data_IF_632733729451
#
_entry.id   IF_632733729451
#
_cell.length_a   1.000
_cell.length_b   1.000
_cell.length_c   1.000
_cell.angle_alpha   90.00
_cell.angle_beta   90.00
_cell.angle_gamma   90.00
#
_symmetry.space_group_name_H-M   'P 1'
#
loop_
_entity.id
_entity.type
_entity.pdbx_description
1 polymer ?
#
# COMPACT_ATOMS: atom_id res chain seq x y z
N UNK A 1 7.55 3.84 20.42
CA UNK A 1 7.13 2.89 19.38
C UNK A 1 5.53 2.79 19.04
N UNK A 2 5.14 3.50 18.01
CA UNK A 2 3.97 2.78 17.55
C UNK A 2 3.32 2.33 16.38
N UNK A 3 2.57 1.60 16.00
CA UNK A 3 2.16 1.36 14.76
C UNK A 3 1.43 1.99 14.01
N UNK A 4 1.77 2.38 12.76
CA UNK A 4 0.93 3.48 12.05
C UNK A 4 0.08 2.31 11.26
N UNK A 5 -1.88 2.92 11.27
CA UNK A 5 -2.36 2.05 10.80
C UNK A 5 -2.73 1.98 9.85
N UNK A 6 -1.85 2.75 8.54
CA UNK A 6 -2.04 2.70 7.37
C UNK A 6 -1.27 1.70 6.54
N UNK A 7 -1.22 1.85 5.17
CA UNK A 7 -0.38 1.06 4.10
C UNK A 7 -0.10 2.05 3.16
N UNK A 8 1.00 2.20 3.19
CA UNK A 8 1.60 3.21 2.08
C UNK A 8 1.87 2.75 0.49
N UNK A 9 1.77 3.00 -0.10
CA UNK A 9 2.09 2.56 -1.81
C UNK A 9 1.51 3.38 -2.79
N UNK A 10 1.36 3.23 -3.67
CA UNK A 10 0.75 3.91 -4.93
C UNK A 10 -0.57 3.94 -5.54
N UNK A 11 -1.23 4.85 -6.04
CA UNK A 11 -2.69 4.81 -6.46
C UNK A 11 -2.80 5.24 -7.84
N UNK A 12 -3.51 4.15 -8.55
CA UNK A 12 -3.54 4.65 -9.68
C UNK A 12 -4.91 5.14 -9.89
N UNK A 13 -4.75 6.23 -11.25
CA UNK A 13 -6.22 6.54 -11.93
C UNK A 13 -6.61 5.75 -12.85
N UNK A 14 -7.70 4.46 -12.37
CA UNK A 14 -8.05 4.29 -13.11
C UNK A 14 -8.94 4.47 -14.02
N UNK A 15 -9.86 5.59 -13.97
CA UNK A 15 -10.65 5.96 -15.29
C UNK A 15 -9.80 6.33 -16.18
N UNK A 16 -8.58 6.16 -16.11
CA UNK A 16 -7.35 6.66 -17.45
C UNK A 16 -6.84 5.35 -17.67
N UNK A 17 -6.77 5.04 -19.33
CA UNK A 17 -5.83 4.02 -20.16
C UNK A 17 -4.25 4.35 -19.81
N UNK A 18 -3.28 3.64 -19.72
CA UNK A 18 -3.66 1.90 -19.80
C UNK A 18 -4.16 1.50 -18.24
N UNK A 19 -4.51 2.44 -17.33
CA UNK A 19 -4.16 1.89 -16.09
C UNK A 19 -5.36 1.31 -15.63
N UNK A 20 -6.87 1.84 -16.06
CA UNK A 20 -8.16 0.97 -16.39
C UNK A 20 -7.58 -1.06 -16.57
N UNK A 21 -6.49 -1.18 -16.91
CA UNK A 21 -6.43 -2.57 -16.84
C UNK A 21 -5.39 -3.22 -16.03
N UNK A 22 -5.70 -4.38 -15.07
CA UNK A 22 -5.04 -4.59 -13.81
C UNK A 22 -4.24 -5.76 -14.97
N UNK A 23 -3.65 -6.17 -15.62
CA UNK A 23 -2.70 -6.67 -15.82
C UNK A 23 -1.76 -5.73 -16.14
N UNK A 24 -1.79 -4.19 -16.83
CA UNK A 24 -0.74 -3.40 -16.65
C UNK A 24 -0.20 -3.03 -15.21
N UNK A 25 -1.58 -2.71 -14.55
CA UNK A 25 -0.91 -2.35 -13.16
C UNK A 25 -0.07 -3.62 -12.25
N UNK A 26 -0.35 -4.60 -12.66
CA UNK A 26 0.54 -6.43 -12.24
C UNK A 26 1.85 -5.98 -13.05
N UNK A 27 2.09 -5.33 -14.18
CA UNK A 27 3.41 -5.50 -14.85
C UNK A 27 3.73 -4.12 -14.13
N UNK A 28 3.15 -3.13 -13.93
CA UNK A 28 4.22 -1.87 -12.97
C UNK A 28 4.75 -2.13 -11.74
N UNK A 29 3.67 -3.61 -11.08
CA UNK A 29 4.32 -3.83 -9.69
C UNK A 29 5.12 -5.00 -9.69
N UNK A 30 5.04 -5.96 -10.79
CA UNK A 30 6.35 -6.71 -11.41
C UNK A 30 7.66 -6.11 -11.54
N UNK A 31 7.42 -5.09 -12.11
CA UNK A 31 8.72 -3.66 -12.27
C UNK A 31 9.41 -3.38 -11.10
N UNK A 32 8.96 -3.24 -9.91
CA UNK A 32 9.30 -3.17 -8.94
C UNK A 32 10.34 -4.19 -8.25
N UNK A 33 11.51 -3.54 -7.81
CA UNK A 33 11.73 -4.88 -6.58
C UNK A 33 12.13 -3.85 -5.00
N UNK A 34 10.82 -4.78 -4.57
CA UNK A 34 10.73 -4.09 -2.92
C UNK A 34 11.45 -3.92 -1.75
N UNK A 35 13.08 -4.55 -2.18
CA UNK A 35 14.14 -4.44 -1.35
C UNK A 35 14.85 -3.21 -1.45
N UNK A 36 15.01 -2.68 -2.82
CA UNK A 36 15.44 -1.57 -3.43
C UNK A 36 14.93 -0.70 -3.45
N UNK A 37 13.22 -0.75 -3.79
CA UNK A 37 12.33 0.49 -3.11
C UNK A 37 12.26 1.16 -1.36
N UNK A 38 12.44 0.10 -0.79
CA UNK A 38 12.04 0.37 0.68
C UNK A 38 13.77 1.14 1.03
N UNK A 39 14.89 0.45 0.64
CA UNK A 39 15.59 1.15 0.64
C UNK A 39 16.06 2.01 0.47
N UNK A 40 15.23 2.71 -0.73
CA UNK A 40 15.76 4.22 -1.17
C UNK A 40 14.30 5.17 -0.25
N UNK A 41 12.91 4.37 -0.49
CA UNK A 41 12.19 5.72 0.00
C UNK A 41 12.34 5.34 1.74
N UNK A 42 12.81 4.51 2.71
CA UNK A 42 12.98 4.38 4.30
C UNK A 42 14.01 3.82 4.86
N UNK A 43 15.11 3.78 4.06
CA UNK A 43 16.30 2.80 4.01
C UNK A 43 16.04 1.75 4.71
N UNK A 44 14.96 0.55 4.15
CA UNK A 44 14.84 -0.35 4.26
C UNK A 44 14.32 -0.65 6.35
N UNK A 45 13.40 0.25 6.43
CA UNK A 45 13.05 0.01 7.82
C UNK A 45 11.53 0.35 8.29
N UNK A 46 10.44 -0.50 7.01
CA UNK A 46 9.54 -0.57 7.09
C UNK A 46 9.41 -1.80 6.89
N UNK A 47 7.52 -2.25 7.01
CA UNK A 47 7.24 -3.37 7.17
C UNK A 47 6.29 -3.82 5.67
N UNK A 48 6.65 -4.43 5.00
CA UNK A 48 5.87 -4.60 3.73
C UNK A 48 4.50 -5.34 3.69
N UNK A 49 3.91 -4.79 3.03
CA UNK A 49 2.64 -5.71 2.98
C UNK A 49 2.11 -6.32 1.64
N UNK A 50 1.56 -7.64 1.62
CA UNK A 50 1.69 -7.75 0.15
C UNK A 50 -0.59 -7.79 -0.05
N UNK A 51 -1.11 -7.17 0.92
CA UNK A 51 -2.56 -7.01 0.76
C UNK A 51 -2.57 -5.28 1.10
N UNK A 52 -3.71 -4.80 0.81
CA UNK A 52 -4.19 -3.21 1.43
C UNK A 52 -4.45 -2.57 2.79
N UNK A 53 -3.84 -3.42 3.66
CA UNK A 53 -3.80 -3.32 5.09
C UNK A 53 -2.10 -3.55 5.36
N UNK A 54 -1.48 -2.47 6.09
CA UNK A 54 -0.44 -2.89 6.88
C UNK A 54 -0.24 -4.47 7.83
N UNK A 55 1.47 -5.13 7.90
CA UNK A 55 1.31 -6.26 8.35
C UNK A 55 1.73 -6.11 9.80
N UNK A 56 1.09 -5.07 10.29
CA UNK A 56 1.01 -4.30 11.60
C UNK A 56 -0.41 -4.68 12.65
N UNK A 57 0.13 -4.43 14.04
CA UNK A 57 -1.01 -5.05 14.83
C UNK A 57 -1.79 -6.32 14.83
N UNK A 58 -3.18 -6.11 14.94
CA UNK A 58 -3.56 -7.39 14.46
C UNK A 58 -4.21 -8.11 13.46
N UNK A 59 -3.82 -7.12 12.22
CA UNK A 59 -3.77 -7.51 11.03
C UNK A 59 -2.88 -8.66 10.54
N UNK A 60 -2.00 -9.13 10.89
CA UNK A 60 -1.03 -10.72 10.91
C UNK A 60 -2.07 -11.46 11.06
N UNK A 61 -2.73 -11.13 12.09
CA UNK A 61 -3.72 -12.95 12.75
C UNK A 61 -4.90 -13.14 12.04
N UNK A 62 -5.56 -11.57 11.80
CA UNK A 62 -6.76 -11.57 11.28
C UNK A 62 -6.94 -12.32 9.81
N UNK A 63 -5.65 -11.41 8.88
CA UNK A 63 -5.73 -11.57 7.37
C UNK A 63 -4.71 -11.83 6.87
N UNK A 64 -3.06 -11.99 7.39
CA UNK A 64 -2.28 -11.90 6.23
C UNK A 64 -2.07 -13.02 6.56
N UNK A 65 -1.68 -14.17 7.97
CA UNK A 65 -1.15 -14.94 8.17
C UNK A 65 -1.99 -16.43 7.34
N UNK A 66 -3.42 -16.39 7.31
CA UNK A 66 -4.39 -17.18 7.07
C UNK A 66 -4.65 -16.93 5.65
N UNK A 67 -4.23 -15.62 4.65
CA UNK A 67 -4.43 -15.49 3.12
C UNK A 67 -2.96 -16.00 3.02
N UNK A 68 -2.00 -16.64 3.50
CA UNK A 68 -0.80 -17.01 2.97
C UNK A 68 -0.51 -18.11 1.99
N UNK A 69 -1.50 -19.19 1.72
CA UNK A 69 -1.68 -20.18 1.04
C UNK A 69 -2.41 -19.54 -0.21
N UNK A 70 -3.67 -18.86 -0.01
CA UNK A 70 -4.18 -18.57 -0.62
C UNK A 70 -3.34 -17.74 -2.14
N UNK A 71 -2.06 -16.38 -1.17
CA UNK A 71 -1.26 -16.14 -1.97
C UNK A 71 -0.41 -16.69 -2.96
N UNK A 72 0.47 -18.07 -2.48
CA UNK A 72 1.29 -18.81 -2.97
C UNK A 72 0.52 -19.42 -4.00
N UNK A 73 -0.74 -19.65 -3.96
CA UNK A 73 -1.33 -20.26 -5.14
C UNK A 73 -1.73 -19.43 -6.12
N UNK A 74 -2.30 -18.13 -5.76
CA UNK A 74 -2.92 -17.26 -6.80
C UNK A 74 -1.32 -16.78 -8.28
N UNK A 75 -2.37 -17.01 -9.43
CA UNK A 75 -1.91 -16.85 -10.23
C UNK A 75 -1.92 -15.60 -10.92
N UNK A 76 -1.26 -15.04 -12.13
CA UNK A 76 -1.53 -14.33 -13.34
C UNK A 76 -1.60 -15.00 -14.41
N UNK A 77 -2.38 -14.75 -15.46
CA UNK A 77 -2.56 -15.49 -16.89
C UNK A 77 -1.59 -14.42 -17.71
N UNK A 78 -0.45 -15.03 -18.50
CA UNK A 78 0.25 -14.71 -19.11
C UNK A 78 -0.58 -14.85 -20.61
N UNK A 79 -0.96 -15.89 -20.60
CA UNK A 79 -1.66 -16.04 -22.21
C UNK A 79 -1.44 -17.45 -22.58
N UNK A 80 -1.77 -18.24 -23.87
CA UNK A 80 -1.02 -19.13 -24.45
C UNK A 80 -1.10 -20.24 -23.39
N UNK A 81 -2.05 -19.88 -22.29
CA UNK A 81 -1.85 -21.46 -21.13
C UNK A 81 -0.44 -21.07 -20.25
N UNK A 82 0.03 -20.11 -20.30
CA UNK A 82 1.33 -20.00 -19.64
C UNK A 82 0.73 -18.86 -18.26
N UNK A 83 0.89 -19.71 -17.12
CA UNK A 83 0.66 -18.45 -15.63
C UNK A 83 1.74 -18.29 -15.04
N UNK A 84 1.58 -17.52 -13.88
CA UNK A 84 2.55 -17.06 -13.08
C UNK A 84 2.38 -16.60 -11.95
N UNK A 85 2.69 -17.31 -10.98
CA UNK A 85 3.12 -17.14 -9.03
C UNK A 85 3.42 -16.11 -8.39
N UNK A 86 3.06 -14.93 -8.61
CA UNK A 86 3.87 -13.76 -8.40
C UNK A 86 4.11 -13.43 -6.97
N UNK A 87 3.86 -13.92 -5.70
CA UNK A 87 3.76 -14.24 -4.31
C UNK A 87 5.26 -14.52 -4.14
N UNK A 88 6.04 -13.83 -3.17
CA UNK A 88 7.19 -14.07 -2.63
C UNK A 88 6.93 -13.92 -1.23
N UNK A 89 7.46 -15.28 -0.67
CA UNK A 89 7.34 -15.10 0.67
C UNK A 89 8.77 -15.08 1.42
N UNK A 90 9.96 -14.69 0.27
CA UNK A 90 10.90 -14.95 1.21
C UNK A 90 11.51 -13.36 1.12
N UNK A 91 10.95 -12.11 0.41
CA UNK A 91 10.82 -10.53 0.35
C UNK A 91 11.48 -10.27 1.95
N UNK A 92 11.14 -10.89 3.02
CA UNK A 92 11.34 -10.04 4.08
C UNK A 92 12.39 -10.46 4.42
N UNK A 93 12.77 -11.84 3.99
CA UNK A 93 14.35 -11.92 4.77
C UNK A 93 15.49 -11.66 3.88
N UNK A 94 14.95 -11.06 2.94
CA UNK A 94 16.11 -10.47 1.54
C UNK A 94 16.01 -8.75 1.94
N UNK A 95 15.07 -8.23 2.87
CA UNK A 95 15.09 -6.77 3.72
C UNK A 95 15.63 -7.10 4.80
N UNK A 96 15.86 -8.02 5.31
CA UNK A 96 16.49 -8.56 6.97
C UNK A 96 18.03 -8.40 6.22
N UNK A 97 18.56 -9.09 5.29
CA UNK A 97 19.86 -8.97 4.80
C UNK A 97 20.20 -7.76 4.48
N UNK A 98 19.39 -7.08 3.67
CA UNK A 98 19.48 -5.67 3.18
C UNK A 98 19.84 -4.45 4.74
N UNK A 99 19.17 -4.74 5.74
CA UNK A 99 19.23 -3.93 6.90
C UNK A 99 20.39 -4.27 7.42
N UNK A 100 20.58 -5.45 7.51
CA UNK A 100 22.38 -6.36 8.09
C UNK A 100 23.19 -5.48 7.48
N UNK A 101 23.51 -5.40 5.97
CA UNK A 101 24.49 -4.77 5.21
C UNK A 101 24.38 -3.41 5.96
N UNK A 102 23.70 -2.81 6.03
CA UNK A 102 23.55 -0.98 6.78
C UNK A 102 24.06 -1.16 7.72
N UNK A 103 24.05 -2.53 8.51
CA UNK A 103 24.73 -1.76 10.34
C UNK A 103 23.46 -2.39 11.10
N UNK A 104 22.45 -2.70 10.35
CA UNK A 104 21.18 -2.83 11.80
C UNK A 104 21.21 -4.18 12.31
N UNK A 105 20.99 -3.98 13.67
CA UNK A 105 21.00 -5.13 14.24
C UNK A 105 19.94 -6.27 14.08
N UNK A 106 19.58 -6.88 13.37
CA UNK A 106 18.47 -7.81 12.88
C UNK A 106 19.16 -9.20 13.24
N UNK A 107 18.27 -9.83 14.32
CA UNK A 107 18.26 -10.95 14.83
C UNK A 107 17.78 -12.16 14.03
N UNK A 108 18.33 -13.26 13.52
CA UNK A 108 18.15 -14.36 12.55
C UNK A 108 17.03 -15.35 12.87
N UNK A 109 15.79 -14.40 13.67
CA UNK A 109 14.88 -15.32 14.29
C UNK A 109 13.64 -14.82 13.12
N UNK A 110 13.54 -16.20 12.51
CA UNK A 110 12.42 -16.08 11.45
C UNK A 110 10.65 -14.92 12.08
N UNK A 111 10.80 -15.37 13.20
CA UNK A 111 9.71 -14.98 13.89
C UNK A 111 9.26 -13.03 13.92
N UNK A 112 11.00 -12.72 14.31
CA UNK A 112 11.12 -11.72 14.32
C UNK A 112 11.20 -11.35 13.21
N UNK A 113 11.69 -11.48 12.44
CA UNK A 113 11.87 -11.39 10.66
C UNK A 113 10.69 -10.90 10.22
N UNK A 114 9.41 -11.92 10.62
CA UNK A 114 8.46 -11.63 9.72
C UNK A 114 7.68 -10.37 10.90
N UNK A 115 7.53 -10.17 11.83
CA UNK A 115 6.91 -9.33 12.91
C UNK A 115 7.76 -7.60 11.89
N UNK A 116 9.02 -7.31 12.00
CA UNK A 116 9.59 -6.14 11.38
C UNK A 116 9.51 -5.92 9.79
N UNK A 117 9.77 -6.98 9.42
CA UNK A 117 9.72 -6.79 7.77
C UNK A 117 8.30 -7.43 6.95
N UNK A 118 7.60 -8.19 7.69
CA UNK A 118 6.37 -8.16 6.91
C UNK A 118 6.25 -9.87 6.68
N UNK A 119 5.20 -10.36 6.21
CA UNK A 119 4.76 -12.03 5.90
C UNK A 119 5.19 -12.43 4.11
N UNK A 120 5.45 -11.39 3.47
CA UNK A 120 6.05 -11.31 1.96
C UNK A 120 5.67 -10.52 1.34
N UNK A 121 5.74 -10.37 0.01
CA UNK A 121 5.31 -9.44 -0.87
C UNK A 121 5.24 -9.75 -2.32
N UNK A 122 6.32 -9.44 -3.61
CA UNK A 122 5.51 -9.91 -4.78
C UNK A 122 7.21 -9.81 -5.46
N UNK A 123 7.17 -10.60 -6.53
CA UNK A 123 8.23 -11.44 -7.06
C UNK A 123 8.88 -9.78 -7.86
N UNK A 124 9.71 -9.68 -7.83
CA UNK A 124 10.26 -8.33 -8.92
C UNK A 124 10.76 -10.01 -10.34
N UNK A 125 9.89 -9.15 -11.12
CA UNK A 125 9.91 -10.17 -12.45
C UNK A 125 9.82 -9.54 -13.46
N UNK A 126 10.66 -8.36 -13.84
CA UNK A 126 10.52 -7.77 -15.23
C UNK A 126 10.64 -8.75 -16.59
N UNK A 127 10.65 -9.82 -16.82
CA UNK A 127 10.53 -10.58 -18.14
C UNK A 127 9.19 -10.92 -18.27
N UNK A 128 8.13 -11.09 -16.54
CA UNK A 128 7.38 -11.39 -16.54
C UNK A 128 6.41 -9.91 -16.75
N UNK A 129 6.56 -9.08 -16.13
CA UNK A 129 6.23 -7.54 -16.32
C UNK A 129 5.74 -7.18 -18.05
N UNK A 130 7.30 -7.72 -19.15
CA UNK A 130 7.55 -7.65 -20.09
C UNK A 130 6.23 -8.08 -20.74
N UNK A 131 6.10 -9.40 -20.69
CA UNK A 131 4.94 -10.29 -21.46
C UNK A 131 3.54 -10.32 -21.18
N UNK A 132 3.28 -9.37 -20.13
CA UNK A 132 1.90 -9.04 -19.67
C UNK A 132 1.88 -7.62 -19.96
N UNK A 133 3.04 -6.85 -20.59
CA UNK A 133 2.65 -5.72 -21.55
C UNK A 133 2.20 -5.78 -23.30
N UNK A 134 3.48 -6.75 -23.35
CA UNK A 134 3.24 -7.28 -24.62
C UNK A 134 1.85 -7.99 -25.30
N UNK A 135 1.36 -9.08 -24.65
CA UNK A 135 -0.11 -9.43 -24.55
C UNK A 135 -0.86 -8.39 -24.52
N UNK A 136 -0.68 -7.24 -23.68
CA UNK A 136 -1.76 -6.16 -23.96
C UNK A 136 -1.73 -4.85 -24.98
N UNK A 137 -0.75 -5.34 -25.91
CA UNK A 137 -0.37 -5.00 -27.37
C UNK A 137 0.92 -3.66 -27.32
N UNK A 138 1.52 -3.61 -25.93
CA UNK A 138 2.19 -2.74 -25.69
C UNK A 138 3.61 -3.42 -26.74
N UNK A 139 4.57 -2.11 -27.06
CA UNK A 139 6.18 -2.99 -27.86
C UNK A 139 7.00 -1.45 -27.39
N UNK A 140 8.37 -2.18 -27.43
CA UNK A 140 9.67 -1.30 -27.53
C UNK A 140 9.86 -0.69 -28.88
N UNK A 141 10.46 0.41 -28.18
CA UNK A 141 11.36 1.15 -29.48
C UNK A 141 12.46 0.31 -29.78
N UNK A 142 13.16 1.35 -30.50
CA UNK A 142 14.92 0.80 -31.04
C UNK A 142 15.78 1.02 -29.90
N UNK A 143 15.17 2.34 -28.97
CA UNK A 143 16.07 2.47 -27.47
C UNK A 143 15.50 1.73 -26.33
N UNK A 144 14.86 0.90 -26.04
CA UNK A 144 14.34 -0.28 -25.29
C UNK A 144 13.43 0.33 -24.73
N UNK A 145 12.81 1.65 -25.27
CA UNK A 145 11.67 2.19 -24.35
C UNK A 145 10.08 1.61 -24.45
N UNK A 146 9.14 1.79 -23.72
CA UNK A 146 8.33 1.29 -23.96
C UNK A 146 7.44 2.35 -24.59
N UNK A 147 6.44 2.18 -25.36
CA UNK A 147 4.63 2.19 -26.24
C UNK A 147 3.91 1.79 -25.74
N UNK A 148 2.89 2.77 -25.52
CA UNK A 148 1.54 2.15 -25.63
C UNK A 148 0.85 1.45 -26.78
N UNK A 149 -0.32 1.13 -26.64
CA UNK A 149 -0.83 0.08 -27.69
C UNK A 149 -1.38 0.90 -28.99
N UNK A 150 -1.20 2.48 -28.97
CA UNK A 150 -1.58 2.90 -30.54
C UNK A 150 0.02 3.54 -31.10
N UNK A 151 1.20 2.96 -30.46
CA UNK A 151 2.36 3.05 -30.65
C UNK A 151 3.13 4.64 -30.38
N UNK A 152 2.35 5.24 -29.66
CA UNK A 152 2.85 6.38 -28.88
C UNK A 152 3.97 6.16 -27.66
N UNK A 153 5.01 6.74 -27.54
CA UNK A 153 6.14 7.27 -26.42
C UNK A 153 4.65 6.87 -24.77
N UNK A 154 5.13 6.19 -23.84
CA UNK A 154 4.38 5.19 -22.93
C UNK A 154 5.25 6.63 -21.87
N UNK A 155 4.35 7.94 -21.33
CA UNK A 155 5.55 8.66 -19.90
C UNK A 155 4.32 8.27 -18.89
N UNK A 156 4.84 8.00 -17.61
CA UNK A 156 4.08 7.95 -16.73
C UNK A 156 4.64 8.86 -16.15
N UNK A 157 3.44 9.96 -15.52
CA UNK A 157 3.83 11.18 -14.28
C UNK A 157 3.05 10.79 -12.89
N UNK A 158 4.18 10.39 -11.46
CA UNK A 158 4.15 10.16 -10.60
C UNK A 158 3.86 11.20 -9.64
N UNK A 159 2.58 11.67 -9.02
CA UNK A 159 2.47 12.56 -8.51
C UNK A 159 2.18 12.82 -7.07
N UNK A 160 2.94 13.41 -6.16
CA UNK A 160 2.84 13.64 -4.44
C UNK A 160 3.18 14.93 -4.18
N UNK A 161 3.15 14.52 -2.71
CA UNK A 161 3.51 16.30 -1.85
C UNK A 161 5.08 16.68 -2.32
N UNK A 162 5.46 17.94 -2.37
CA UNK A 162 6.19 18.68 -2.31
C UNK A 162 7.34 18.38 -1.38
N UNK A 163 6.90 18.02 -0.51
CA UNK A 163 7.38 18.02 1.07
C UNK A 163 8.12 16.96 1.13
N UNK A 164 9.69 16.44 1.02
CA UNK A 164 10.62 15.42 0.40
C UNK A 164 10.61 14.37 1.73
N UNK A 165 10.23 14.72 3.17
CA UNK A 165 10.09 14.22 4.06
C UNK A 165 8.92 13.58 4.06
N UNK A 166 7.92 13.66 3.64
CA UNK A 166 6.78 12.98 3.22
C UNK A 166 6.99 11.54 2.41
N UNK A 167 6.32 10.85 3.00
CA UNK A 167 6.09 9.28 2.29
C UNK A 167 5.45 9.37 1.35
N UNK A 168 4.56 10.05 0.85
CA UNK A 168 4.22 10.31 -0.66
C UNK A 168 5.81 10.62 -1.98
N UNK A 169 6.50 11.51 -0.91
CA UNK A 169 7.35 12.15 -1.87
C UNK A 169 7.75 11.09 -2.52
N UNK A 170 8.65 10.06 -0.96
CA UNK A 170 9.47 9.13 -1.70
C UNK A 170 9.33 7.66 -2.21
N UNK A 171 7.81 7.45 -1.71
CA UNK A 171 7.57 6.09 -2.35
C UNK A 171 7.12 6.39 -3.83
N UNK A 172 6.76 7.76 -4.42
CA UNK A 172 6.84 8.29 -6.09
C UNK A 172 8.12 8.55 -6.41
N UNK A 173 8.86 8.73 -5.82
CA UNK A 173 10.79 8.95 -6.22
C UNK A 173 11.21 7.37 -6.28
N UNK A 174 10.49 6.49 -5.46
CA UNK A 174 11.31 5.35 -5.53
C UNK A 174 10.56 4.46 -6.90
N UNK A 175 9.44 4.56 -6.86
CA UNK A 175 8.12 4.31 -7.99
C UNK A 175 9.07 4.55 -9.12
N UNK A 176 9.23 6.39 -9.49
CA UNK A 176 10.10 6.34 -10.63
C UNK A 176 10.99 5.80 -10.77
N UNK A 177 12.24 5.86 -10.30
CA UNK A 177 13.25 4.97 -10.32
C UNK A 177 13.59 3.15 -10.95
N UNK A 178 12.87 2.55 -10.62
CA UNK A 178 12.03 1.29 -10.65
C UNK A 178 11.55 1.45 -11.98
N UNK A 179 10.71 2.16 -12.50
CA UNK A 179 9.64 2.19 -13.51
C UNK A 179 10.57 3.05 -14.68
N UNK A 180 11.92 3.82 -14.71
CA UNK A 180 12.87 3.54 -15.41
C UNK A 180 14.21 2.68 -15.79
N UNK A 181 14.69 2.07 -15.08
CA UNK A 181 15.03 0.99 -15.29
C UNK A 181 14.50 -0.01 -16.17
N UNK A 182 13.25 -0.58 -15.76
CA UNK A 182 12.13 -0.84 -16.33
C UNK A 182 11.80 -0.40 -18.04
N UNK A 183 12.56 0.67 -18.39
CA UNK A 183 12.30 1.45 -19.43
C UNK A 183 11.01 2.51 -20.12
N UNK A 184 10.33 2.52 -18.44
CA UNK A 184 9.38 3.16 -18.54
C UNK A 184 9.77 4.72 -18.89
N UNK A 185 9.36 5.68 -19.47
CA UNK A 185 9.72 7.56 -19.19
C UNK A 185 8.70 7.65 -18.18
N UNK A 186 9.28 7.43 -17.09
CA UNK A 186 8.10 7.94 -15.64
C UNK A 186 8.91 9.41 -15.29
N UNK A 187 8.31 9.68 -14.68
CA UNK A 187 8.71 11.13 -14.15
C UNK A 187 7.99 11.63 -12.56
N UNK A 188 8.42 11.88 -11.35
CA UNK A 188 8.40 12.27 -10.45
C UNK A 188 7.54 13.78 -10.71
N UNK A 189 6.64 14.05 -9.98
CA UNK A 189 6.06 15.93 -10.55
C UNK A 189 5.40 16.14 -9.00
N UNK A 190 6.45 16.85 -8.12
CA UNK A 190 5.66 17.04 -6.71
C UNK A 190 4.91 17.91 -6.93
N UNK A 191 4.07 18.27 -6.15
CA UNK A 191 2.34 19.44 -6.24
C UNK A 191 2.25 19.31 -5.12
N UNK A 192 2.14 20.70 -4.44
CA UNK A 192 1.38 21.46 -3.38
C UNK A 192 -0.08 21.01 -3.80
N UNK A 193 -0.86 20.75 -4.63
CA UNK A 193 -2.23 20.35 -4.67
C UNK A 193 -2.17 19.52 -5.45
N UNK A 194 -1.45 18.23 -4.57
CA UNK A 194 -1.50 16.46 -5.27
C UNK A 194 -3.28 16.13 -4.49
N UNK A 195 -3.73 16.71 -3.44
CA UNK A 195 -4.89 16.32 -3.09
C UNK A 195 -5.72 17.04 -3.87
N UNK A 196 -5.85 17.83 -4.62
CA UNK A 196 -7.30 18.31 -5.58
C UNK A 196 -6.94 17.66 -6.75
N UNK A 197 -5.53 17.45 -7.16
CA UNK A 197 -5.44 16.62 -8.16
C UNK A 197 -5.81 14.96 -8.34
N UNK A 198 -5.59 14.51 -6.98
CA UNK A 198 -6.02 13.24 -7.09
C UNK A 198 -7.51 12.97 -6.73
N UNK A 199 -8.29 14.40 -6.28
CA UNK A 199 -10.13 14.32 -5.87
C UNK A 199 -10.17 14.36 -7.38
N UNK A 200 -9.80 15.50 -8.20
CA UNK A 200 -10.54 15.26 -9.21
C UNK A 200 -9.88 14.58 -10.83
N UNK A 201 -9.20 13.68 -10.53
CA UNK A 201 -8.84 12.46 -11.44
C UNK A 201 -7.36 13.07 -11.96
N UNK A 202 -6.86 14.06 -12.07
CA UNK A 202 -6.11 14.90 -12.91
C UNK A 202 -4.83 14.44 -12.55
N UNK A 203 -4.67 12.94 -13.00
CA UNK A 203 -3.25 12.51 -12.31
C UNK A 203 -3.01 10.96 -13.15
N UNK A 204 -1.87 10.16 -13.09
CA UNK A 204 -1.52 8.95 -13.69
C UNK A 204 -1.76 8.20 -12.27
N UNK A 205 -0.41 8.49 -11.72
CA UNK A 205 0.03 7.51 -10.76
C UNK A 205 0.13 8.80 -9.14
N UNK A 206 -0.21 8.60 -8.40
CA UNK A 206 0.14 8.94 -6.95
C UNK A 206 1.17 7.94 -6.24
N UNK A 207 1.68 8.66 -5.19
CA UNK A 207 2.71 8.12 -4.15
C UNK A 207 2.11 8.43 -3.08
N UNK A 208 0.66 7.97 -3.13
CA UNK A 208 -0.37 7.74 -2.07
C UNK A 208 -0.64 6.37 -1.05
N UNK A 209 -1.69 7.09 -0.22
CA UNK A 209 -2.00 5.54 0.17
C UNK A 209 -2.81 4.56 -0.69
N UNK A 210 -2.52 3.55 -1.27
CA UNK A 210 -3.66 2.75 -1.97
C UNK A 210 -4.87 1.85 -1.50
N UNK A 211 -4.88 2.34 -0.47
CA UNK A 211 -6.64 1.81 0.70
C UNK A 211 -6.52 3.16 1.78
N UNK A 212 -7.59 3.35 2.90
CA UNK A 212 -8.15 4.05 3.43
C UNK A 212 -7.31 3.21 5.07
N UNK A 213 -7.21 3.98 5.91
CA UNK A 213 -6.71 3.43 7.17
C UNK A 213 -8.18 2.46 7.93
N UNK A 214 -7.79 1.76 8.53
CA UNK A 214 -8.67 0.84 9.17
C UNK A 214 -8.54 1.51 10.58
N UNK A 215 -8.16 2.59 10.93
CA UNK A 215 -8.68 3.49 12.02
C UNK A 215 -9.26 2.52 13.15
N UNK A 216 -8.78 1.68 14.27
CA UNK A 216 -8.65 0.85 15.17
C UNK A 216 -8.34 -0.51 15.25
N UNK A 217 -7.92 -1.19 16.37
CA UNK A 217 -7.62 -2.38 16.23
C UNK A 217 -8.18 -4.18 16.25
N UNK A 218 -9.64 -3.37 15.37
CA UNK A 218 -10.57 -4.35 15.19
C UNK A 218 -10.68 -5.22 13.87
N UNK A 219 -11.10 -5.99 13.70
CA UNK A 219 -10.95 -7.21 12.39
C UNK A 219 -12.08 -6.62 11.45
N UNK A 220 -12.75 -5.44 11.46
CA UNK A 220 -13.54 -5.04 10.85
C UNK A 220 -12.94 -3.90 9.33
N UNK A 221 -12.90 -4.48 8.19
CA UNK A 221 -12.36 -3.76 6.79
C UNK A 221 -13.24 -2.96 6.74
N UNK A 222 -14.27 -2.20 6.87
CA UNK A 222 -15.40 -1.85 5.94
C UNK A 222 -14.36 -0.44 5.52
N UNK A 223 -14.18 0.00 6.25
CA UNK A 223 -13.54 1.35 6.05
C UNK A 223 -12.11 1.29 4.99
N UNK A 224 -11.98 0.24 5.29
CA UNK A 224 -10.48 0.23 4.11
C UNK A 224 -11.06 -0.27 2.81
N UNK A 225 -12.52 -0.91 3.13
CA UNK A 225 -13.00 -1.15 1.73
C UNK A 225 -13.85 -0.53 1.02
N UNK A 226 -14.34 0.62 1.63
CA UNK A 226 -15.69 1.61 1.36
C UNK A 226 -15.25 2.30 0.21
N UNK A 227 -13.87 2.79 0.15
CA UNK A 227 -13.09 3.64 -0.22
C UNK A 227 -13.07 3.08 -1.97
N UNK A 228 -13.71 2.08 -2.21
CA UNK A 228 -13.79 1.27 -3.14
C UNK A 228 -14.88 1.18 -3.90
N UNK A 229 -16.04 1.51 -2.85
CA UNK A 229 -17.42 1.17 -3.42
C UNK A 229 -18.03 2.75 -4.45
N UNK A 230 -18.67 1.65 -5.73
CA UNK A 230 -19.21 2.39 -6.80
C UNK A 230 -19.58 3.85 -6.69
N UNK A 231 -20.47 3.74 -5.55
CA UNK A 231 -21.29 4.93 -5.09
C UNK A 231 -20.71 6.31 -5.45
N UNK A 232 -19.27 6.19 -5.16
CA UNK A 232 -18.17 7.36 -4.98
C UNK A 232 -17.18 7.75 -6.17
N UNK A 233 -17.75 6.43 -7.01
CA UNK A 233 -17.12 6.61 -8.60
C UNK A 233 -17.27 7.85 -9.31
N UNK A 234 -16.18 8.93 -9.58
CA UNK A 234 -16.85 10.10 -10.60
C UNK A 234 -16.27 10.23 -11.43
N UNK A 235 -16.31 10.78 -12.63
CA UNK A 235 -15.90 11.00 -14.20
C UNK A 235 -14.92 12.21 -13.45
N UNK A 236 -13.42 11.69 -14.62
CA UNK A 236 -12.21 12.70 -14.25
C UNK A 236 -13.11 13.92 -14.56
N UNK A 237 -12.18 14.91 -13.69
CA UNK A 237 -12.97 16.45 -13.58
C UNK A 237 -13.67 16.61 -12.53
N UNK A 238 -14.21 15.72 -12.18
CA UNK A 238 -15.74 15.72 -10.71
C UNK A 238 -15.12 15.63 -9.21
N UNK A 239 -15.28 16.06 -8.44
CA UNK A 239 -14.60 15.80 -7.16
C UNK A 239 -15.21 14.54 -6.59
N UNK A 240 -13.97 13.82 -6.04
CA UNK A 240 -14.61 12.28 -5.45
C UNK A 240 -13.86 12.57 -4.11
N UNK A 241 -14.56 12.57 -2.80
CA UNK A 241 -14.14 12.23 -1.47
C UNK A 241 -13.50 10.56 -1.41
N UNK A 242 -12.48 10.57 -1.06
CA UNK A 242 -11.74 9.02 -0.32
C UNK A 242 -11.87 8.90 -1.67
N UNK A 243 -11.92 8.14 -2.84
CA UNK A 243 -11.62 7.03 -3.55
C UNK A 243 -10.69 7.43 -5.11
N UNK A 244 -9.77 8.30 -4.70
CA UNK A 244 -8.69 8.74 -5.91
C UNK A 244 -8.40 7.84 -6.71
N UNK A 245 -8.91 6.38 -6.61
CA UNK A 245 -8.49 5.41 -7.86
C UNK A 245 -9.24 5.05 -8.78
N UNK A 246 -10.57 5.94 -8.57
CA UNK A 246 -11.87 5.31 -9.28
C UNK A 246 -12.11 4.13 -9.54
N UNK A 247 -11.47 3.47 -8.74
CA UNK A 247 -11.58 1.91 -9.22
C UNK A 247 -12.65 1.36 -8.38
N UNK A 248 -13.66 0.49 -9.31
CA UNK A 248 -14.57 0.18 -8.69
C UNK A 248 -15.22 -1.43 -9.19
N UNK A 249 -15.96 -2.62 -8.52
CA UNK A 249 -16.84 -3.80 -9.07
C UNK A 249 -17.75 -3.87 -8.02
N UNK A 250 -18.71 -4.59 -9.18
CA UNK A 250 -20.16 -5.34 -8.44
C UNK A 250 -19.44 -6.09 -7.29
N UNK A 251 -18.82 -7.10 -7.45
CA UNK A 251 -18.42 -7.96 -6.20
C UNK A 251 -17.44 -6.96 -4.79
N UNK A 252 -16.78 -6.19 -4.87
CA UNK A 252 -16.33 -5.81 -4.17
C UNK A 252 -17.96 -4.58 -3.22
N UNK A 253 -18.67 -4.36 -4.03
CA UNK A 253 -19.89 -3.55 -3.79
C UNK A 253 -20.79 -4.81 -2.62
N UNK A 254 -20.88 -5.67 -3.02
CA UNK A 254 -21.44 -7.02 -2.41
C UNK A 254 -20.38 -7.47 -1.35
N UNK A 255 -19.53 -7.23 -1.02
CA UNK A 255 -18.35 -7.41 -0.17
C UNK A 255 -18.77 -5.98 0.62
N UNK A 256 -18.70 -4.93 0.74
CA UNK A 256 -19.65 -3.70 0.82
C UNK A 256 -20.46 -4.10 1.81
N UNK A 257 -21.41 -4.61 1.11
CA UNK A 257 -23.33 -4.88 1.60
C UNK A 257 -22.96 -5.70 2.66
N UNK A 258 -22.24 -7.00 2.41
CA UNK A 258 -22.18 -8.07 3.55
C UNK A 258 -21.18 -7.80 4.57
N UNK A 259 -20.21 -7.12 4.43
CA UNK A 259 -20.04 -6.38 5.66
C UNK A 259 -20.70 -5.34 6.73
N UNK A 260 -21.16 -4.13 6.21
CA UNK A 260 -22.31 -3.39 6.40
C UNK A 260 -23.52 -4.54 7.04
N UNK A 261 -24.25 -5.57 6.58
CA UNK A 261 -24.92 -6.49 7.35
C UNK A 261 -24.24 -7.35 8.39
N UNK A 262 -23.18 -7.35 8.44
CA UNK A 262 -23.05 -8.11 9.23
C UNK A 262 -22.09 -7.67 11.36
N UNK A 263 -22.83 -8.21 12.31
CA UNK A 263 -22.39 -7.69 13.27
C UNK A 263 -21.05 -7.38 13.45
N UNK A 264 -20.38 -6.43 13.79
CA UNK A 264 -19.18 -6.25 14.06
C UNK A 264 -18.65 -7.19 15.53
N UNK A 265 -19.07 -7.92 16.31
CA UNK A 265 -18.75 -9.19 17.31
C UNK A 265 -18.94 -9.97 16.59
N UNK A 266 -19.23 -10.85 15.21
CA UNK A 266 -18.81 -11.66 15.30
C UNK A 266 -17.58 -11.92 14.26
N UNK A 267 -16.40 -11.99 15.03
CA UNK A 267 -15.43 -11.77 14.66
C UNK A 267 -14.75 -12.78 13.14
N UNK A 268 -15.20 -14.06 13.40
CA UNK A 268 -14.82 -14.69 12.18
C UNK A 268 -15.45 -14.54 10.84
N UNK A 269 -16.75 -14.26 10.72
CA UNK A 269 -17.63 -13.70 9.70
C UNK A 269 -17.20 -12.47 9.07
N UNK A 270 -16.70 -11.30 10.45
CA UNK A 270 -16.02 -10.22 9.53
C UNK A 270 -14.66 -10.39 8.86
N UNK A 271 -13.88 -11.39 9.50
CA UNK A 271 -12.99 -11.96 8.71
C UNK A 271 -12.43 -12.73 7.34
N UNK A 272 -14.16 -12.99 7.48
CA UNK A 272 -14.31 -13.90 6.10
C UNK A 272 -14.28 -12.87 4.80
N UNK A 273 -15.76 -12.09 4.90
CA UNK A 273 -15.98 -11.41 4.38
C UNK A 273 -14.73 -10.30 4.06
N UNK A 274 -13.68 -9.56 4.84
CA UNK A 274 -13.61 -8.85 4.54
C UNK A 274 -11.90 -9.87 3.83
N UNK A 275 -11.59 -11.08 4.17
CA UNK A 275 -10.81 -11.43 3.47
C UNK A 275 -10.99 -11.64 1.81
N UNK A 276 -12.31 -11.68 1.61
CA UNK A 276 -12.79 -12.04 0.24
C UNK A 276 -12.67 -10.50 -0.23
N UNK A 277 -12.69 -9.36 0.35
CA UNK A 277 -12.23 -8.13 -0.39
C UNK A 277 -10.90 -7.95 -0.82
N UNK A 278 -10.41 -8.21 0.42
CA UNK A 278 -8.58 -7.99 0.16
C UNK A 278 -7.97 -9.05 -1.26
N UNK A 279 -8.93 -10.13 -1.37
CA UNK A 279 -8.39 -10.73 -2.15
C UNK A 279 -8.75 -10.34 -3.71
N UNK A 280 -10.16 -9.78 -3.54
CA UNK A 280 -10.55 -8.60 -5.16
C UNK A 280 -9.28 -7.58 -5.64
N UNK A 281 -9.10 -7.47 -4.21
CA UNK A 281 -8.21 -6.07 -4.67
C UNK A 281 -6.83 -6.81 -4.91
N UNK A 282 -6.70 -7.67 -4.61
CA UNK A 282 -5.11 -8.38 -4.88
C UNK A 282 -5.26 -8.60 -6.57
N UNK A 283 -6.56 -9.49 -6.79
CA UNK A 283 -6.43 -9.38 -8.24
C UNK A 283 -6.82 -8.55 -9.07
N UNK A 284 -7.26 -7.35 -8.94
CA UNK A 284 -7.40 -6.17 -9.77
C UNK A 284 -6.48 -5.10 -9.31
N UNK A 285 -5.70 -4.81 -8.17
CA UNK A 285 -4.44 -4.28 -8.26
C UNK A 285 -4.70 -2.78 -8.49
N UNK A 286 -5.54 -2.19 -7.89
CA UNK A 286 -6.47 -0.97 -8.34
C UNK A 286 -5.40 0.35 -7.28
N UNK A 287 -4.17 -0.21 -6.28
CA UNK A 287 -3.30 0.57 -6.10
C UNK A 287 -2.10 -0.36 -5.89
N UNK A 288 -0.72 -0.19 -5.79
CA UNK A 288 0.35 -1.44 -4.98
C UNK A 288 0.39 -1.10 -3.66
N UNK A 289 0.35 -1.98 -2.88
CA UNK A 289 0.66 -1.68 -1.55
C UNK A 289 1.80 -2.06 -1.15
N UNK A 290 2.55 -1.25 -0.74
CA UNK A 290 4.16 -1.39 -0.02
C UNK A 290 4.31 -1.84 1.11
N UNK A 291 4.07 -0.90 2.29
CA UNK A 291 4.51 -1.14 3.76
C UNK A 291 3.70 -0.53 4.33
N UNK A 292 3.66 -0.85 5.61
CA UNK A 292 3.21 0.16 6.82
C UNK A 292 4.51 0.38 7.52
N UNK A 293 4.24 1.36 8.14
CA UNK A 293 5.25 2.05 8.90
C UNK A 293 5.35 2.24 10.80
N UNK A 294 6.15 2.47 11.21
CA UNK A 294 6.41 2.81 12.51
C UNK A 294 6.53 4.29 12.82
N UNK A 295 5.42 4.84 13.73
CA UNK A 295 5.66 6.37 14.29
C UNK A 295 6.61 6.04 15.25
N UNK A 296 7.30 7.03 15.90
CA UNK A 296 8.15 7.51 16.83
C UNK A 296 7.04 8.80 17.75
N UNK A 297 6.71 8.42 19.07
CA UNK A 297 6.25 9.45 19.55
C UNK A 297 7.31 10.01 20.79
N UNK A 298 7.31 11.15 20.46
CA UNK A 298 8.30 11.72 21.87
C UNK A 298 7.37 12.58 22.67
N UNK A 299 7.98 12.43 24.01
CA UNK A 299 6.69 13.36 25.05
C UNK A 299 7.59 14.27 25.86
N UNK A 300 7.81 15.45 25.60
CA UNK A 300 7.88 16.50 26.10
C UNK A 300 7.59 16.16 27.85
N UNK A 301 8.27 15.87 29.22
CA UNK A 301 7.88 15.87 30.25
C UNK A 301 8.16 17.03 31.21
N UNK A 302 9.03 18.08 30.56
CA UNK A 302 8.64 19.25 31.53
C UNK A 302 7.59 19.85 32.24
N UNK A 303 6.38 20.03 31.98
CA UNK A 303 4.83 20.87 32.47
C UNK A 303 4.55 19.79 32.52
N UNK A 304 4.26 18.85 31.72
CA UNK A 304 3.60 17.33 32.09
C UNK A 304 3.73 15.91 32.21
N UNK A 305 3.12 14.93 32.69
CA UNK A 305 3.27 13.48 32.86
C UNK A 305 2.36 12.75 32.61
N UNK A 306 2.52 11.21 32.49
CA UNK A 306 1.74 10.27 32.68
C UNK A 306 0.80 10.09 31.15
N UNK A 307 1.97 10.24 30.63
CA UNK A 307 1.86 10.43 28.69
C UNK A 307 1.50 9.16 28.66
N UNK A 308 0.60 8.53 27.40
CA UNK A 308 0.08 6.87 27.59
C UNK A 308 1.58 6.18 26.83
N UNK A 309 1.94 5.13 26.83
CA UNK A 309 3.29 4.40 26.86
C UNK A 309 3.41 3.18 27.16
N UNK A 310 4.20 1.96 26.78
CA UNK A 310 4.19 1.02 26.42
C UNK A 310 3.76 0.45 28.55
N UNK A 311 4.52 1.29 28.95
CA UNK A 311 3.81 1.11 30.80
C UNK A 311 2.63 1.43 31.13
N UNK A 312 2.40 2.48 30.11
CA UNK A 312 0.43 2.80 30.72
C UNK A 312 0.16 2.94 29.86
N UNK A 313 -0.68 2.20 29.00
CA UNK A 313 -1.18 2.51 27.77
C UNK A 313 -2.86 2.31 27.76
N UNK A 314 -2.97 3.73 28.16
CA UNK A 314 -4.32 3.60 28.64
C UNK A 314 -5.21 4.17 27.10
N UNK A 315 -4.51 4.41 26.27
CA UNK A 315 -4.80 5.19 24.85
C UNK A 315 -3.61 4.76 24.07
N UNK A 316 -3.72 4.91 22.77
CA UNK A 316 -2.89 4.64 21.78
C UNK A 316 -2.00 6.13 21.70
N UNK A 317 -0.44 5.67 21.71
CA UNK A 317 -0.07 7.34 22.21
C UNK A 317 0.50 8.15 20.29
N UNK A 318 -0.19 7.66 20.27
CA UNK A 318 -0.20 8.27 18.59
C UNK A 318 -1.39 9.23 18.34
N UNK A 319 -1.01 10.85 18.12
CA UNK A 319 -1.73 11.94 18.58
C UNK A 319 -1.77 12.52 17.20
N UNK A 320 -1.84 11.51 16.13
CA UNK A 320 -2.98 11.86 14.80
C UNK A 320 -4.31 11.71 15.12
N UNK A 321 -5.14 12.91 14.68
CA UNK A 321 -6.17 12.98 14.41
C UNK A 321 -7.31 12.78 15.57
N UNK A 322 -6.87 11.56 16.92
CA UNK A 322 -8.21 11.77 17.87
C UNK A 322 -7.87 11.55 18.54
N UNK A 323 -6.80 10.74 19.46
CA UNK A 323 -6.44 10.62 20.83
C UNK A 323 -6.03 11.24 21.43
N UNK A 324 -5.77 12.48 21.27
CA UNK A 324 -5.27 13.35 22.13
C UNK A 324 -6.43 13.89 23.25
N UNK A 325 -7.17 13.72 22.47
CA UNK A 325 -8.69 14.29 23.59
C UNK A 325 -8.74 13.34 24.70
N UNK A 326 -8.07 12.09 24.27
CA UNK A 326 -8.70 10.70 25.15
C UNK A 326 -6.88 10.66 26.00
N UNK A 327 -6.01 11.23 26.26
CA UNK A 327 -5.03 11.64 27.12
C UNK A 327 -4.62 12.69 27.85
N UNK A 328 -5.55 13.60 27.45
CA UNK A 328 -5.41 15.48 27.82
C UNK A 328 -6.50 14.91 29.54
N UNK A 329 -7.15 14.42 29.56
CA UNK A 329 -7.66 14.11 30.95
C UNK A 329 -7.28 13.34 32.47
N UNK A 330 -5.73 12.43 31.71
CA UNK A 330 -5.33 12.07 32.15
C UNK A 330 -3.85 11.98 32.57
N UNK A 331 -3.34 13.65 31.99
CA UNK A 331 -2.15 14.49 32.17
C UNK A 331 -2.39 14.95 33.71
N UNK A 332 -0.95 14.87 34.09
CA UNK A 332 -0.39 15.37 35.47
C UNK A 332 0.73 16.78 34.88
N UNK A 333 0.56 17.84 35.76
CA UNK A 333 1.10 19.07 36.06
C UNK A 333 2.68 18.66 36.86
N UNK A 334 3.64 18.54 36.44
CA UNK A 334 4.86 18.24 37.19
C UNK A 334 5.10 18.97 38.40
N UNK A 335 4.14 20.36 38.47
CA UNK A 335 4.89 21.56 39.14
C UNK A 335 6.10 22.03 39.02
N UNK A 336 6.53 22.28 37.41
CA UNK A 336 7.46 23.28 37.06
C UNK A 336 6.65 24.71 36.59
#
# INVERSE_FOLDING_TARGET
VNNDPCITGLTFNTAKAPYDNPEVRWALLLAIDIVEYEAQAVDGTATMSPVHIPSLGPYPDYYIKPMQDWLKEFTLDLGNGETFKPYDPEAPARLAEYAKSRGYVVPDDPAFIAQAFGYGWYKYAPDVAEKLLIKNGFSRDADGKWRLPDGKPWRIEVISRSDMSHLEYKNAAAAVQQWKKFGIDAVHVPSDNVSSLTQYGEYDVSGNWPAFEPWGAGADLYRVLDVFNSAYVKPVGELTQGHTSRWSSPEMDDVLKRLRGTDPTRTEQVVAVGTEGLKILVQNMPGIPTFGYIGFVSWDEYYWTNWPGAENPYTQPYTHWGPFKYMTPFLQPTGN
#
